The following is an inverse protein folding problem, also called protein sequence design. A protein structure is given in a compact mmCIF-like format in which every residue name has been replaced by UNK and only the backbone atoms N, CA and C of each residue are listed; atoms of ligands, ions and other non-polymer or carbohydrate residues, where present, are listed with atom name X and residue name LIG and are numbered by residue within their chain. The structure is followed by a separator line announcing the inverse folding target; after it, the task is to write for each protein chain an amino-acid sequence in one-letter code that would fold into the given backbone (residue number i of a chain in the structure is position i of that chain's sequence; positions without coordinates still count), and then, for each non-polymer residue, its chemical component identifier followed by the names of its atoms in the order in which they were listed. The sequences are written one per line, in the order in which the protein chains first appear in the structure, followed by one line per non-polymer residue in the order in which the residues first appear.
data_IF_071997378305
#
_entry.id   IF_071997378305
#
_cell.length_a   1.000
_cell.length_b   1.000
_cell.length_c   1.000
_cell.angle_alpha   90.00
_cell.angle_beta   90.00
_cell.angle_gamma   90.00
#
_symmetry.space_group_name_H-M   'P 1'
#
loop_
_entity.id
_entity.type
_entity.pdbx_description
1 polymer ?
#
# COMPACT_ATOMS: atom_id res chain seq x y z
N UNK A 1 -11.76 -18.06 29.58
CA UNK A 1 -11.26 -16.64 28.49
C UNK A 1 -12.31 -14.94 28.85
N UNK A 2 -11.56 -14.05 29.54
CA UNK A 2 -12.46 -12.99 29.93
C UNK A 2 -12.87 -12.21 28.62
N UNK A 3 -13.99 -11.63 27.25
CA UNK A 3 -14.59 -10.76 26.92
C UNK A 3 -12.91 -9.99 26.84
N UNK A 4 -12.12 -9.68 25.42
CA UNK A 4 -11.44 -8.22 25.41
C UNK A 4 -11.88 -6.82 25.23
N UNK A 5 -11.16 -5.89 26.09
CA UNK A 5 -11.39 -4.51 25.45
C UNK A 5 -10.87 -4.64 24.62
N UNK A 6 -11.57 -3.65 23.22
CA UNK A 6 -10.66 -2.83 22.36
C UNK A 6 -9.72 -2.47 22.80
N UNK A 7 -8.51 -2.46 22.04
CA UNK A 7 -7.10 -2.33 22.26
C UNK A 7 -6.39 -2.65 23.44
N UNK A 8 -6.91 -3.78 23.72
CA UNK A 8 -5.55 -4.47 24.68
C UNK A 8 -4.41 -5.02 24.26
N UNK A 9 -3.50 -5.62 24.61
CA UNK A 9 -1.97 -6.45 24.40
C UNK A 9 -2.52 -7.70 24.93
N UNK A 10 -2.70 -8.65 24.41
CA UNK A 10 -2.68 -10.23 25.09
C UNK A 10 -1.14 -10.27 25.79
N UNK A 11 -0.75 -10.85 26.39
CA UNK A 11 0.70 -11.62 27.43
C UNK A 11 0.44 -12.87 27.48
N UNK A 12 1.16 -13.28 26.86
CA UNK A 12 0.89 -15.07 27.02
C UNK A 12 1.01 -15.63 27.94
N UNK A 13 0.59 -16.81 28.84
CA UNK A 13 0.80 -17.50 29.76
C UNK A 13 2.57 -18.20 30.09
N UNK A 14 3.32 -17.89 30.64
CA UNK A 14 4.55 -18.39 30.56
C UNK A 14 6.17 -17.25 29.47
N UNK A 15 5.40 -16.51 29.37
CA UNK A 15 5.89 -15.27 29.00
C UNK A 15 7.39 -14.82 29.71
N UNK A 16 8.26 -14.34 28.96
CA UNK A 16 9.57 -14.01 30.26
C UNK A 16 8.85 -13.05 30.98
N UNK A 17 9.55 -12.45 32.55
CA UNK A 17 8.80 -11.57 33.21
C UNK A 17 9.16 -10.14 33.09
N UNK A 18 10.16 -10.19 32.67
CA UNK A 18 10.86 -8.56 31.96
C UNK A 18 10.31 -8.32 31.08
N UNK A 19 9.96 -9.03 29.97
CA UNK A 19 9.09 -8.77 28.39
C UNK A 19 7.37 -8.29 28.89
N UNK A 20 6.94 -9.21 30.09
CA UNK A 20 5.48 -8.78 30.76
C UNK A 20 5.29 -7.70 31.20
N UNK A 21 6.15 -7.23 31.86
CA UNK A 21 6.55 -6.11 32.71
C UNK A 21 6.35 -4.57 31.80
N UNK A 22 7.70 -4.67 30.87
CA UNK A 22 7.66 -4.08 29.13
C UNK A 22 6.50 -3.64 28.40
N UNK A 23 5.67 -4.46 28.60
CA UNK A 23 4.80 -4.62 27.35
C UNK A 23 3.61 -3.88 28.20
N UNK A 24 3.54 -4.46 29.84
CA UNK A 24 2.36 -3.11 30.08
C UNK A 24 2.70 -1.94 30.81
N UNK A 25 3.81 -1.88 30.44
CA UNK A 25 4.77 -0.37 30.75
C UNK A 25 4.88 0.24 29.15
N UNK A 26 4.75 0.13 28.28
CA UNK A 26 4.47 0.32 26.62
C UNK A 26 2.87 0.46 26.56
N UNK A 27 1.90 -0.57 26.84
CA UNK A 27 0.53 -0.16 26.86
C UNK A 27 -0.04 0.74 27.45
N UNK A 28 0.62 1.29 29.09
CA UNK A 28 0.07 2.58 29.92
C UNK A 28 0.76 3.69 29.59
N UNK A 29 2.08 3.59 28.48
CA UNK A 29 3.11 4.84 28.06
C UNK A 29 2.03 5.27 26.46
N UNK A 30 1.09 4.12 25.59
CA UNK A 30 1.02 4.53 24.34
C UNK A 30 -0.82 4.79 24.76
N UNK A 31 -0.97 6.13 24.67
CA UNK A 31 -2.24 7.46 25.09
C UNK A 31 -2.73 7.24 23.22
N UNK A 32 -3.56 7.65 23.19
CA UNK A 32 -4.41 7.39 21.87
C UNK A 32 -3.39 8.71 20.77
N UNK A 33 -3.18 9.35 21.33
CA UNK A 33 -1.90 9.96 20.64
C UNK A 33 -1.30 9.30 19.87
N UNK A 34 -0.61 8.71 20.05
CA UNK A 34 0.75 7.47 19.70
C UNK A 34 0.38 6.76 18.52
N UNK A 35 0.84 7.10 17.69
CA UNK A 35 0.40 6.88 16.46
C UNK A 35 1.52 6.15 15.29
N UNK A 36 1.39 5.62 14.16
CA UNK A 36 2.47 5.38 13.20
C UNK A 36 2.87 6.30 12.29
N UNK A 37 1.81 7.27 12.13
CA UNK A 37 2.04 8.10 11.33
C UNK A 37 2.92 9.39 12.01
N UNK A 38 2.79 9.55 13.16
CA UNK A 38 2.82 11.31 13.75
C UNK A 38 4.43 11.23 14.04
N UNK A 39 5.04 11.94 14.32
CA UNK A 39 5.94 12.65 14.00
C UNK A 39 6.40 12.97 15.86
N UNK A 40 5.37 13.53 16.17
CA UNK A 40 5.31 14.34 17.78
C UNK A 40 5.52 12.97 18.59
N UNK A 41 4.30 12.64 18.01
CA UNK A 41 3.77 11.33 18.94
C UNK A 41 4.12 9.70 18.41
N UNK A 42 4.71 9.28 18.62
CA UNK A 42 5.34 8.44 17.39
C UNK A 42 5.68 6.64 18.55
N UNK A 43 4.46 5.83 18.02
CA UNK A 43 4.61 4.99 18.49
C UNK A 43 5.55 4.08 18.29
N UNK A 44 6.55 4.49 17.73
CA UNK A 44 7.85 3.55 17.16
C UNK A 44 9.30 3.54 18.01
N UNK A 45 8.91 5.04 18.65
CA UNK A 45 9.90 5.83 19.66
C UNK A 45 9.41 4.89 20.91
N UNK A 46 8.28 4.94 21.37
CA UNK A 46 8.00 3.92 22.11
C UNK A 46 7.97 2.29 22.48
N UNK A 47 7.99 1.72 21.35
CA UNK A 47 8.26 0.71 21.32
C UNK A 47 9.43 0.51 21.43
N UNK A 48 10.69 1.46 20.34
CA UNK A 48 12.15 0.87 21.01
C UNK A 48 12.24 1.24 22.54
N UNK A 49 11.94 2.60 23.20
CA UNK A 49 12.01 2.84 24.68
C UNK A 49 11.97 1.80 25.89
N UNK A 50 10.06 0.80 25.37
CA UNK A 50 10.03 -0.13 26.24
C UNK A 50 10.57 -1.55 25.89
N UNK A 51 10.62 -2.08 24.61
CA UNK A 51 10.40 -3.49 24.22
C UNK A 51 11.71 -3.92 23.39
N UNK A 52 12.63 -2.84 23.27
CA UNK A 52 13.95 -3.25 22.57
C UNK A 52 14.63 -4.07 23.14
N UNK A 53 15.22 -3.54 24.74
CA UNK A 53 15.99 -4.09 25.32
C UNK A 53 15.22 -5.77 25.85
N UNK A 54 13.94 -5.16 26.52
CA UNK A 54 13.44 -6.53 27.18
C UNK A 54 13.65 -8.17 26.26
N UNK A 55 13.63 -7.82 25.17
CA UNK A 55 13.13 -8.35 24.11
C UNK A 55 14.60 -8.86 23.73
N UNK A 56 15.57 -7.96 22.77
CA UNK A 56 16.50 -8.80 23.17
C UNK A 56 17.31 -9.79 24.49
N UNK A 57 16.97 -8.80 25.89
CA UNK A 57 17.37 -10.12 27.05
C UNK A 57 16.80 -11.20 26.87
N UNK A 58 14.93 -10.89 26.77
CA UNK A 58 14.75 -12.56 26.66
C UNK A 58 15.04 -13.22 25.66
N UNK A 59 15.28 -13.35 24.70
CA UNK A 59 15.89 -14.07 23.54
C UNK A 59 17.05 -14.59 23.58
N UNK A 60 18.16 -13.86 24.22
CA UNK A 60 19.58 -13.98 24.60
C UNK A 60 19.37 -15.42 25.89
N UNK A 61 18.65 -15.05 26.86
CA UNK A 61 18.48 -16.17 27.96
C UNK A 61 17.79 -17.49 27.28
N UNK A 62 17.09 -17.34 26.09
CA UNK A 62 16.64 -18.61 25.50
C UNK A 62 17.12 -18.96 24.66
N UNK A 63 18.65 -18.95 24.25
CA UNK A 63 19.30 -18.92 23.54
C UNK A 63 18.63 -19.10 21.77
N UNK A 64 18.16 -17.51 21.36
CA UNK A 64 17.62 -17.38 20.21
C UNK A 64 18.26 -15.76 19.89
N UNK A 65 19.07 -15.48 19.90
CA UNK A 65 19.82 -14.13 20.09
C UNK A 65 19.34 -13.73 18.73
N UNK A 66 19.73 -14.47 17.91
CA UNK A 66 19.82 -14.12 16.62
C UNK A 66 18.49 -14.33 15.35
N UNK A 67 17.25 -14.57 16.64
CA UNK A 67 16.01 -14.74 16.18
C UNK A 67 15.32 -13.48 15.37
N UNK A 68 15.34 -12.50 15.82
CA UNK A 68 15.12 -10.88 15.07
C UNK A 68 16.81 -10.63 14.54
N UNK A 69 16.59 -10.53 13.19
CA UNK A 69 17.54 -9.25 12.59
C UNK A 69 17.84 -8.02 12.91
N UNK A 70 18.47 -7.97 14.33
CA UNK A 70 18.09 -6.31 15.00
C UNK A 70 16.98 -6.56 15.60
N UNK A 71 16.82 -5.25 16.70
CA UNK A 71 16.22 -4.55 17.51
C UNK A 71 14.62 -5.10 17.16
N UNK A 72 14.04 -5.26 18.33
CA UNK A 72 12.27 -6.07 17.69
C UNK A 72 11.59 -4.60 17.22
N UNK A 73 11.98 -3.22 17.55
CA UNK A 73 10.92 -2.11 16.50
C UNK A 73 11.34 -2.32 15.48
N UNK A 74 13.01 -2.43 14.86
CA UNK A 74 13.08 -2.45 13.33
C UNK A 74 12.76 -3.85 12.71
N UNK A 75 13.06 -4.21 13.24
CA UNK A 75 12.17 -5.59 12.86
C UNK A 75 10.77 -5.78 12.85
N UNK A 76 10.28 -5.53 13.79
CA UNK A 76 8.52 -5.09 13.52
C UNK A 76 8.27 -3.87 12.25
N UNK A 77 9.08 -2.95 12.17
CA UNK A 77 8.66 -1.87 11.22
C UNK A 77 9.13 -2.20 10.11
N UNK A 78 10.17 -2.80 9.78
CA UNK A 78 10.56 -3.37 8.26
C UNK A 78 9.18 -4.49 7.58
N UNK A 79 8.95 -5.28 8.78
CA UNK A 79 7.61 -6.23 8.15
C UNK A 79 6.28 -5.65 8.08
N UNK A 80 6.20 -4.67 8.84
CA UNK A 80 4.97 -3.81 8.14
C UNK A 80 5.29 -2.52 6.80
N UNK A 81 6.89 -2.62 6.65
CA UNK A 81 7.00 -1.75 5.28
C UNK A 81 7.06 -2.56 4.12
N UNK A 82 7.48 -3.92 4.09
CA UNK A 82 7.46 -4.81 3.41
C UNK A 82 5.92 -5.28 2.71
N UNK A 83 4.92 -4.77 3.24
CA UNK A 83 3.64 -5.42 3.35
C UNK A 83 3.69 -6.54 4.03
N UNK A 84 4.38 -7.14 4.81
CA UNK A 84 4.53 -8.81 5.47
C UNK A 84 3.71 -8.86 6.74
N UNK A 85 2.29 -8.71 6.49
CA UNK A 85 1.50 -8.91 7.32
C UNK A 85 1.61 -10.66 7.63
N UNK A 86 1.98 -11.47 6.56
CA UNK A 86 2.62 -12.76 6.69
C UNK A 86 3.81 -13.23 7.40
N UNK A 87 4.62 -11.51 7.86
CA UNK A 87 5.94 -12.52 8.74
C UNK A 87 5.30 -12.34 10.28
N UNK A 88 4.27 -11.20 10.59
CA UNK A 88 3.52 -11.50 12.28
C UNK A 88 3.11 -13.03 12.00
N UNK A 89 2.25 -13.23 11.55
CA UNK A 89 1.54 -14.48 10.63
C UNK A 89 2.63 -15.41 10.60
N UNK A 90 4.01 -15.72 9.99
CA UNK A 90 5.13 -16.74 10.26
C UNK A 90 5.24 -16.78 11.85
N UNK A 91 5.32 -15.65 12.33
CA UNK A 91 5.92 -15.95 13.61
C UNK A 91 5.13 -17.07 14.76
N UNK A 92 3.41 -17.13 14.62
CA UNK A 92 2.75 -17.81 15.12
C UNK A 92 2.39 -19.06 14.38
N UNK A 93 2.74 -19.08 12.90
CA UNK A 93 2.08 -19.97 12.12
C UNK A 93 3.68 -20.93 12.14
N UNK A 94 4.60 -20.59 11.64
CA UNK A 94 5.93 -21.41 11.27
C UNK A 94 5.92 -21.97 12.91
N UNK A 95 5.74 -21.34 13.97
CA UNK A 95 5.64 -22.00 15.39
C UNK A 95 5.17 -22.99 15.35
N UNK A 96 3.59 -22.86 15.37
CA UNK A 96 2.37 -24.06 15.16
C UNK A 96 2.80 -25.06 14.18
N UNK A 97 3.19 -24.81 13.22
CA UNK A 97 3.23 -26.16 12.19
C UNK A 97 4.56 -26.40 12.67
N UNK A 98 5.79 -25.92 13.45
CA UNK A 98 6.90 -26.62 13.86
C UNK A 98 6.36 -27.68 15.16
N UNK A 99 5.87 -26.98 16.08
CA UNK A 99 4.84 -27.48 17.26
C UNK A 99 3.94 -29.04 16.65
N UNK A 100 3.36 -29.04 15.35
CA UNK A 100 2.44 -29.90 14.67
C UNK A 100 2.97 -30.81 14.05
N UNK A 101 4.01 -30.48 13.04
CA UNK A 101 5.07 -31.36 12.57
C UNK A 101 6.02 -31.74 13.06
N UNK A 102 6.66 -31.71 14.72
CA UNK A 102 7.41 -32.24 14.93
C UNK A 102 7.29 -34.11 15.11
N UNK A 103 7.92 -34.90 14.09
CA UNK A 103 7.98 -36.32 14.19
C UNK A 103 8.91 -36.56 15.59
N UNK A 104 8.41 -37.48 16.61
CA UNK A 104 9.19 -37.51 18.02
C UNK A 104 10.24 -37.55 18.32
N UNK A 105 11.33 -36.88 17.52
CA UNK A 105 12.78 -36.91 17.80
C UNK A 105 13.16 -35.25 18.02
N UNK A 106 12.66 -34.32 17.88
CA UNK A 106 12.86 -32.87 18.49
C UNK A 106 12.93 -32.97 20.03
N UNK A 107 13.95 -31.97 20.89
CA UNK A 107 13.59 -31.72 21.57
C UNK A 107 12.79 -31.07 21.93
N UNK A 108 12.30 -31.15 23.40
CA UNK A 108 11.23 -30.11 23.62
C UNK A 108 10.69 -28.63 23.48
N UNK A 109 10.28 -28.10 22.97
CA UNK A 109 9.69 -26.76 22.79
C UNK A 109 10.07 -25.98 23.83
N UNK A 110 10.85 -25.16 24.21
CA UNK A 110 10.79 -24.36 25.42
C UNK A 110 9.36 -23.40 25.22
N UNK A 111 8.58 -23.44 25.79
CA UNK A 111 7.48 -23.03 26.01
C UNK A 111 7.54 -21.08 26.67
N UNK A 112 8.49 -20.85 26.82
CA UNK A 112 8.71 -19.67 27.14
C UNK A 112 9.16 -18.90 25.54
N UNK A 113 9.61 -19.40 25.07
CA UNK A 113 10.04 -18.95 23.93
C UNK A 113 8.63 -18.69 22.74
N UNK A 114 7.77 -19.82 23.06
CA UNK A 114 6.18 -19.83 22.20
C UNK A 114 5.48 -18.71 22.55
N UNK A 115 5.51 -18.33 24.15
CA UNK A 115 4.91 -17.33 25.32
C UNK A 115 5.49 -16.24 24.30
N UNK A 116 6.82 -16.26 24.64
CA UNK A 116 7.09 -14.34 24.25
C UNK A 116 6.88 -14.34 22.63
N UNK A 117 7.09 -14.68 21.63
CA UNK A 117 6.71 -14.55 20.55
C UNK A 117 5.18 -14.54 20.23
N UNK A 118 4.10 -15.37 20.73
CA UNK A 118 2.75 -15.10 20.71
C UNK A 118 2.91 -13.70 21.17
N UNK A 119 3.00 -12.83 22.39
CA UNK A 119 3.82 -11.75 23.25
C UNK A 119 3.42 -10.65 22.11
N UNK A 120 4.71 -11.10 21.45
CA UNK A 120 5.26 -9.97 20.37
C UNK A 120 4.31 -9.78 19.36
N UNK A 121 3.79 -10.80 19.23
CA UNK A 121 2.60 -10.55 17.79
C UNK A 121 1.45 -10.19 18.05
N UNK A 122 1.03 -10.21 19.31
CA UNK A 122 0.05 -9.30 19.79
C UNK A 122 0.40 -7.37 20.13
N UNK A 123 1.81 -7.63 20.50
CA UNK A 123 2.31 -5.74 20.43
C UNK A 123 2.11 -5.85 18.42
N UNK A 124 2.97 -6.62 17.93
CA UNK A 124 2.43 -6.06 16.53
C UNK A 124 1.09 -5.74 15.34
N UNK A 125 0.05 -6.78 16.60
CA UNK A 125 -1.26 -6.24 15.95
C UNK A 125 -1.48 -4.58 16.65
N UNK A 126 -1.10 -4.77 18.09
CA UNK A 126 -1.68 -3.58 18.57
C UNK A 126 -1.03 -2.34 17.69
N UNK A 127 0.02 -2.18 17.58
CA UNK A 127 1.03 -1.37 16.68
C UNK A 127 0.18 -0.61 15.21
N UNK A 128 0.02 -1.96 14.26
CA UNK A 128 -0.96 -2.22 13.05
C UNK A 128 -2.11 -1.42 13.43
N UNK A 129 -3.14 -1.42 14.38
CA UNK A 129 -4.12 -0.61 14.90
C UNK A 129 -4.01 0.72 15.36
N UNK A 130 -3.14 1.13 15.40
CA UNK A 130 -2.60 2.53 15.99
C UNK A 130 -2.48 3.66 14.83
N UNK A 131 -3.35 3.17 14.11
CA UNK A 131 -3.77 4.49 12.89
C UNK A 131 -4.06 5.62 12.95
N UNK A 132 -3.69 6.87 12.56
CA UNK A 132 -3.85 8.28 12.48
C UNK A 132 -5.75 7.89 12.27
N UNK A 133 -6.35 8.56 13.42
CA UNK A 133 -7.59 8.69 13.17
C UNK A 133 -7.74 9.79 12.12
N UNK A 134 -9.08 9.67 10.73
CA UNK A 134 -9.21 10.57 10.19
C UNK A 134 -8.14 11.61 10.14
N UNK A 135 -7.98 12.33 8.64
CA UNK A 135 -7.05 13.53 8.42
C UNK A 135 -8.14 14.47 8.47
N UNK A 136 -8.28 15.46 9.21
CA UNK A 136 -8.43 16.46 9.44
C UNK A 136 -7.74 17.44 7.94
N UNK A 137 -8.64 17.78 7.08
CA UNK A 137 -8.16 18.10 5.65
C UNK A 137 -7.98 19.47 5.99
N UNK A 138 -6.52 19.55 6.14
CA UNK A 138 -5.51 20.64 6.00
C UNK A 138 -5.41 21.26 4.65
N UNK A 139 -5.91 22.52 4.46
CA UNK A 139 -6.39 23.81 3.52
C UNK A 139 -5.06 23.67 2.65
N UNK A 140 -5.03 23.45 1.35
CA UNK A 140 -4.06 23.43 0.11
C UNK A 140 -2.63 24.32 -0.11
N UNK A 141 -2.44 25.35 1.21
CA UNK A 141 -1.26 26.26 0.93
C UNK A 141 -0.05 25.72 1.32
N UNK A 142 0.43 24.20 2.13
CA UNK A 142 1.54 24.53 3.01
C UNK A 142 1.50 22.47 2.45
N UNK A 143 0.90 21.50 1.35
CA UNK A 143 1.24 20.83 0.85
C UNK A 143 2.70 21.03 0.18
N UNK A 144 3.53 20.14 1.26
CA UNK A 144 4.80 19.74 0.87
C UNK A 144 4.61 18.64 -0.31
N UNK A 145 5.46 18.79 -0.94
CA UNK A 145 5.34 17.92 -2.60
C UNK A 145 5.80 15.94 -1.76
N UNK A 146 4.95 15.70 -0.80
CA UNK A 146 4.92 14.75 -0.72
C UNK A 146 4.37 13.50 -1.17
N UNK A 147 4.63 13.37 -2.45
CA UNK A 147 3.91 12.49 -3.45
C UNK A 147 4.41 10.99 -2.77
N UNK A 148 3.41 10.48 -2.46
CA UNK A 148 3.44 8.93 -2.45
C UNK A 148 4.48 8.37 -2.91
N UNK A 149 5.79 8.42 -2.89
CA UNK A 149 7.01 8.14 -3.62
C UNK A 149 7.47 6.89 -2.44
N UNK A 150 6.45 5.43 -2.44
CA UNK A 150 7.17 4.20 -2.15
C UNK A 150 6.59 3.23 -1.18
N UNK A 151 5.76 3.41 -0.89
CA UNK A 151 4.40 2.28 0.02
C UNK A 151 3.39 1.57 -0.51
N UNK A 152 3.60 1.55 -1.72
CA UNK A 152 2.83 0.10 -2.10
C UNK A 152 2.62 -0.05 -3.50
N UNK A 153 3.96 -1.12 -4.08
CA UNK A 153 3.78 -1.65 -5.00
C UNK A 153 2.06 -2.33 -5.64
N UNK A 154 1.24 -0.99 -6.49
CA UNK A 154 0.56 -2.33 -6.79
C UNK A 154 0.65 -3.31 -7.26
N UNK A 155 -0.94 -4.27 -6.78
CA UNK A 155 -0.87 -5.91 -6.83
C UNK A 155 -0.79 -5.70 -9.16
N UNK A 156 -0.84 -4.86 -9.55
CA UNK A 156 -1.04 -4.45 -10.78
C UNK A 156 0.64 -4.15 -11.44
N UNK A 157 1.76 -4.28 -10.28
CA UNK A 157 3.30 -4.33 -10.90
C UNK A 157 3.81 -4.92 -11.91
N UNK A 158 4.30 -4.52 -13.06
CA UNK A 158 4.83 -3.59 -13.54
C UNK A 158 4.14 -2.62 -14.24
N UNK A 159 2.29 -2.57 -14.45
CA UNK A 159 1.70 -2.02 -15.28
C UNK A 159 0.81 -1.06 -13.88
N UNK A 160 0.41 0.01 -14.56
CA UNK A 160 -0.50 1.18 -14.04
C UNK A 160 -1.79 0.84 -13.96
N UNK A 161 -2.31 1.13 -12.76
CA UNK A 161 -3.83 0.43 -12.04
C UNK A 161 -4.69 1.28 -12.82
N UNK A 162 -4.39 2.06 -13.83
CA UNK A 162 -5.85 2.18 -14.78
C UNK A 162 -5.05 2.68 -16.18
N UNK A 163 -4.22 1.40 -16.61
CA UNK A 163 -4.52 1.31 -18.25
C UNK A 163 -3.21 0.07 -18.28
N UNK A 164 -3.06 0.24 -19.79
CA UNK A 164 -1.32 -1.44 -19.92
C UNK A 164 -0.35 -0.91 -19.82
N UNK A 165 -0.19 0.69 -19.69
CA UNK A 165 1.15 1.19 -19.72
C UNK A 165 2.00 0.34 -18.53
N UNK A 166 3.15 0.79 -18.71
CA UNK A 166 4.00 0.45 -17.78
C UNK A 166 4.14 1.77 -16.86
N UNK A 167 3.99 1.00 -14.99
CA UNK A 167 4.51 2.33 -14.17
C UNK A 167 5.57 3.47 -14.31
N UNK A 168 5.50 4.55 -13.90
CA UNK A 168 7.02 5.23 -13.96
C UNK A 168 8.34 4.63 -13.28
N UNK A 169 7.68 4.02 -12.17
CA UNK A 169 9.06 3.06 -11.75
C UNK A 169 9.33 2.20 -12.13
N UNK A 170 8.60 0.86 -13.00
CA UNK A 170 8.80 0.19 -13.66
C UNK A 170 9.77 0.48 -15.00
N UNK A 171 9.55 1.72 -15.58
CA UNK A 171 10.35 2.39 -16.68
C UNK A 171 11.66 2.88 -16.09
N UNK A 172 11.82 3.23 -15.24
CA UNK A 172 13.03 3.79 -14.61
C UNK A 172 13.95 2.58 -14.07
N UNK A 173 13.36 1.59 -13.84
CA UNK A 173 13.86 0.09 -13.51
C UNK A 173 14.30 -0.41 -14.49
N UNK A 174 14.06 -0.10 -15.40
CA UNK A 174 14.35 -0.94 -17.09
C UNK A 174 15.21 -0.20 -17.70
N UNK A 175 15.52 1.18 -16.86
CA UNK A 175 16.87 2.12 -17.52
C UNK A 175 18.31 1.91 -17.41
N UNK A 176 18.88 1.86 -18.61
CA UNK A 176 19.91 1.76 -18.86
C UNK A 176 20.84 3.02 -18.05
N UNK A 177 20.30 3.82 -17.78
CA UNK A 177 20.91 5.03 -17.26
C UNK A 177 21.20 4.38 -15.92
N UNK A 178 22.47 4.33 -15.13
CA UNK A 178 22.09 3.80 -13.50
C UNK A 178 21.88 4.90 -12.68
N UNK A 179 21.88 6.24 -13.11
CA UNK A 179 21.25 7.26 -12.16
C UNK A 179 19.46 7.31 -11.71
N UNK A 180 19.55 7.07 -13.48
CA UNK A 180 18.07 6.80 -13.07
C UNK A 180 17.39 5.49 -12.55
N UNK A 181 18.17 4.36 -12.77
CA UNK A 181 17.75 3.29 -12.62
C UNK A 181 17.81 3.04 -11.20
N UNK A 182 18.92 3.75 -10.53
CA UNK A 182 19.52 4.07 -8.76
C UNK A 182 18.26 4.77 -8.16
N UNK A 183 17.70 5.66 -8.72
CA UNK A 183 16.86 6.57 -8.21
C UNK A 183 14.80 6.23 -8.45
N UNK A 184 14.60 4.66 -9.15
CA UNK A 184 13.66 4.65 -9.40
C UNK A 184 12.82 4.22 -8.29
N UNK A 185 13.27 4.23 -7.15
CA UNK A 185 12.36 4.39 -5.70
C UNK A 185 11.58 5.73 -5.69
N UNK A 186 12.15 6.55 -6.31
CA UNK A 186 11.33 8.42 -6.39
C UNK A 186 9.77 8.32 -6.98
N UNK A 187 9.87 6.94 -7.99
CA UNK A 187 8.74 6.74 -9.27
C UNK A 187 7.33 6.44 -8.96
N UNK A 188 6.49 6.63 -9.28
CA UNK A 188 4.83 5.74 -8.61
C UNK A 188 5.47 4.75 -9.01
N UNK A 189 4.99 3.59 -8.22
CA UNK A 189 4.74 1.84 -8.59
C UNK A 189 3.19 1.99 -9.10
N UNK A 190 2.49 2.60 -9.05
CA UNK A 190 0.83 2.55 -9.50
C UNK A 190 0.58 3.31 -10.58
N UNK A 191 0.95 4.12 -11.23
CA UNK A 191 1.15 5.11 -12.62
C UNK A 191 1.61 5.28 -13.67
N UNK A 192 1.35 5.32 -14.71
CA UNK A 192 2.41 5.34 -15.67
C UNK A 192 2.10 7.25 -15.47
N UNK A 193 3.29 7.74 -16.44
CA UNK A 193 3.35 8.85 -16.47
C UNK A 193 2.09 10.09 -17.02
N UNK A 194 1.38 9.22 -18.15
CA UNK A 194 0.10 9.31 -18.19
C UNK A 194 -1.07 9.64 -17.53
N UNK A 195 -1.05 9.01 -16.12
CA UNK A 195 -1.76 8.72 -15.41
C UNK A 195 -0.92 9.46 -13.70
N UNK A 196 -0.06 9.87 -14.11
CA UNK A 196 0.82 10.86 -12.93
C UNK A 196 -0.15 11.46 -12.25
N UNK A 197 -0.59 10.77 -10.65
CA UNK A 197 -1.41 12.21 -10.13
C UNK A 197 -0.95 13.79 -9.85
N UNK A 198 -0.09 13.99 -10.23
CA UNK A 198 1.02 15.04 -9.34
C UNK A 198 0.57 16.34 -10.56
N UNK A 199 0.46 15.09 -12.01
CA UNK A 199 0.29 16.59 -12.91
C UNK A 199 -1.07 16.69 -13.67
N UNK A 200 -1.35 17.92 -13.30
CA UNK A 200 -3.00 18.17 -13.59
C UNK A 200 -3.22 18.22 -14.83
N UNK A 201 -2.65 18.03 -15.93
CA UNK A 201 -2.88 17.76 -16.95
C UNK A 201 -2.71 16.33 -17.87
N UNK A 202 -2.39 15.46 -16.27
CA UNK A 202 -2.12 14.11 -17.12
C UNK A 202 -4.14 13.46 -16.68
N UNK A 203 -4.04 12.13 -17.58
CA UNK A 203 -5.74 11.76 -17.71
C UNK A 203 -5.87 11.22 -16.00
N UNK A 204 -5.45 11.45 -15.16
CA UNK A 204 -5.27 10.63 -14.13
C UNK A 204 -7.10 10.58 -13.45
N UNK A 205 -7.63 11.95 -13.37
CA UNK A 205 -8.51 12.33 -12.98
C UNK A 205 -9.80 11.83 -13.58
N UNK A 206 -9.82 11.85 -14.92
CA UNK A 206 -10.64 11.07 -16.08
C UNK A 206 -10.75 9.82 -16.04
N UNK A 207 -10.06 9.29 -15.71
CA UNK A 207 -9.31 7.77 -16.18
C UNK A 207 -9.75 6.95 -14.72
N UNK A 208 -9.62 7.47 -13.13
CA UNK A 208 -9.58 7.01 -12.02
C UNK A 208 -10.94 7.04 -11.97
N UNK A 209 -12.23 7.28 -12.81
CA UNK A 209 -13.36 6.93 -12.20
C UNK A 209 -13.74 5.80 -13.14
N UNK A 210 -12.83 5.09 -13.63
CA UNK A 210 -12.82 3.79 -14.23
C UNK A 210 -12.56 2.75 -14.17
N UNK A 211 -12.01 3.32 -12.88
CA UNK A 211 -10.99 1.90 -12.52
C UNK A 211 -11.49 0.79 -12.21
N UNK A 212 -12.15 0.37 -11.50
CA UNK A 212 -12.92 -0.47 -11.04
C UNK A 212 -13.23 -1.31 -11.86
N UNK A 213 -14.26 -0.67 -13.35
CA UNK A 213 -14.26 -1.33 -14.37
C UNK A 213 -13.81 -1.86 -15.42
N UNK A 214 -12.28 -1.10 -14.84
CA UNK A 214 -10.90 -1.70 -15.85
C UNK A 214 -10.29 -2.70 -15.03
N UNK A 215 -10.42 -2.65 -13.96
CA UNK A 215 -9.73 -4.02 -13.15
C UNK A 215 -10.70 -5.08 -13.02
N UNK A 216 -11.92 -5.01 -13.14
CA UNK A 216 -13.25 -5.96 -13.65
C UNK A 216 -12.52 -6.62 -14.99
N UNK A 217 -12.79 -5.80 -16.06
CA UNK A 217 -12.45 -6.28 -17.27
C UNK A 217 -11.42 -7.01 -17.81
N UNK A 218 -10.18 -6.45 -16.66
CA UNK A 218 -8.62 -7.32 -16.78
C UNK A 218 -8.82 -8.93 -16.22
N UNK A 219 -9.92 -8.62 -15.04
CA UNK A 219 -10.25 -10.28 -14.55
C UNK A 219 -11.00 -10.82 -15.72
N UNK A 220 -11.80 -10.37 -16.13
CA UNK A 220 -12.65 -11.15 -17.20
C UNK A 220 -12.00 -11.43 -17.99
N UNK A 221 -10.91 -10.88 -18.86
CA UNK A 221 -10.25 -10.95 -19.90
C UNK A 221 -9.17 -12.48 -19.61
N UNK A 222 -8.21 -12.35 -18.48
CA UNK A 222 -8.00 -13.34 -17.64
C UNK A 222 -8.91 -14.89 -17.62
N UNK A 223 -9.99 -14.80 -17.33
CA UNK A 223 -11.24 -16.29 -16.74
C UNK A 223 -11.19 -16.32 -18.78
N UNK A 224 -11.21 -15.72 -19.58
CA UNK A 224 -11.33 -15.65 -20.85
C UNK A 224 -10.01 -16.87 -21.34
N UNK A 225 -8.81 -16.08 -21.29
CA UNK A 225 -7.55 -17.18 -20.91
C UNK A 225 -7.57 -17.94 -21.05
N UNK A 226 -7.72 -18.39 -19.72
CA UNK A 226 -8.13 -19.85 -18.74
C UNK A 226 -8.81 -20.71 -19.44
N UNK A 227 -10.04 -20.30 -19.86
CA UNK A 227 -10.95 -21.10 -20.32
C UNK A 227 -10.68 -21.09 -21.92
N UNK A 228 -9.31 -20.57 -22.65
CA UNK A 228 -9.37 -20.73 -23.73
C UNK A 228 -10.20 -20.00 -25.08
N UNK A 229 -11.23 -19.48 -24.23
CA UNK A 229 -11.88 -18.63 -25.01
C UNK A 229 -11.81 -17.41 -25.94
N UNK A 230 -12.86 -17.67 -27.42
CA UNK A 230 -12.38 -16.30 -28.11
C UNK A 230 -12.45 -14.59 -27.13
N UNK A 231 -11.29 -14.32 -27.31
CA UNK A 231 -10.73 -13.86 -28.17
C UNK A 231 -8.76 -14.43 -28.09
N UNK A 232 -8.93 -15.20 -27.13
CA UNK A 232 -7.46 -15.68 -27.10
C UNK A 232 -7.39 -16.97 -27.24
N UNK A 233 -6.61 -17.47 -28.55
CA UNK A 233 -6.24 -18.48 -28.53
C UNK A 233 -5.03 -19.36 -28.35
N UNK A 234 -4.12 -17.93 -28.35
CA UNK A 234 -2.92 -18.29 -27.04
C UNK A 234 -3.06 -17.46 -25.70
N UNK A 235 -1.63 -17.86 -25.57
CA UNK A 235 -1.69 -17.09 -23.96
C UNK A 235 -1.42 -16.01 -24.38
N UNK A 236 -1.90 -14.73 -23.67
CA UNK A 236 -0.81 -13.53 -24.33
C UNK A 236 -0.17 -12.82 -23.24
N UNK A 237 0.54 -12.30 -23.43
CA UNK A 237 1.07 -11.42 -22.50
C UNK A 237 0.19 -10.55 -21.40
N UNK A 238 0.54 -9.73 -20.52
CA UNK A 238 0.14 -9.09 -19.34
C UNK A 238 -0.65 -7.94 -20.11
N UNK A 239 0.53 -7.00 -20.93
CA UNK A 239 0.43 -6.29 -21.46
C UNK A 239 -0.95 -5.97 -22.45
N UNK A 240 -0.99 -7.05 -23.35
CA UNK A 240 -2.03 -7.62 -24.49
C UNK A 240 -3.42 -7.28 -23.58
N UNK A 241 -3.60 -8.14 -22.60
CA UNK A 241 -4.87 -8.96 -21.88
C UNK A 241 -5.22 -6.90 -20.98
N UNK A 242 -4.30 -6.00 -20.51
CA UNK A 242 -5.06 -4.60 -19.94
C UNK A 242 -5.08 -4.00 -21.24
N UNK A 243 -4.36 -4.01 -22.18
CA UNK A 243 -4.72 -3.25 -23.50
C UNK A 243 -6.01 -3.29 -23.65
N UNK A 244 -6.31 -4.79 -24.09
CA UNK A 244 -7.94 -5.25 -24.22
C UNK A 244 -8.84 -4.63 -23.10
N UNK A 245 -8.38 -5.02 -22.18
CA UNK A 245 -9.42 -4.47 -21.21
C UNK A 245 -9.52 -3.16 -21.25
N UNK A 246 -8.69 -2.64 -21.21
CA UNK A 246 -8.74 -0.82 -21.43
C UNK A 246 -9.69 -0.54 -22.29
N UNK A 247 -9.26 -1.18 -23.29
CA UNK A 247 -10.20 -0.27 -24.73
C UNK A 247 -11.64 -0.88 -25.11
N UNK A 248 -11.76 -1.72 -24.07
CA UNK A 248 -13.68 -2.32 -24.00
C UNK A 248 -14.17 -1.43 -23.20
N UNK A 249 -13.32 -1.26 -21.95
CA UNK A 249 -14.05 -0.27 -20.64
C UNK A 249 -13.91 1.27 -20.97
N UNK A 250 -12.86 1.48 -22.05
CA UNK A 250 -12.82 3.04 -22.18
C UNK A 250 -14.30 2.91 -23.56
N UNK A 251 -14.72 4.11 -22.89
CA UNK A 251 -15.46 4.58 -24.08
C UNK A 251 -15.11 4.91 -24.96
N UNK A 252 -15.39 4.19 -26.43
CA UNK A 252 -14.80 4.83 -27.57
C UNK A 252 -15.32 6.40 -27.83
N UNK A 253 -14.16 6.84 -28.59
CA UNK A 253 -14.56 8.53 -28.23
C UNK A 253 -13.85 9.71 -27.19
N UNK A 254 -13.47 10.86 -27.42
CA UNK A 254 -13.12 12.01 -26.85
C UNK A 254 -14.21 11.97 -25.90
N UNK A 255 -13.88 12.22 -24.63
CA UNK A 255 -14.74 12.80 -23.29
C UNK A 255 -15.66 14.08 -24.19
N UNK A 256 -16.74 14.32 -23.66
CA UNK A 256 -17.45 15.53 -24.11
C UNK A 256 -16.40 16.83 -23.98
N UNK A 257 -16.12 17.30 -23.30
CA UNK A 257 -14.71 18.06 -23.08
C UNK A 257 -13.36 17.43 -24.04
N UNK A 258 -13.67 16.84 -24.16
CA UNK A 258 -11.71 16.27 -25.16
C UNK A 258 -12.40 17.13 -26.11
N UNK A 259 -13.94 16.84 -26.78
CA UNK A 259 -14.41 17.29 -28.13
C UNK A 259 -14.41 18.89 -28.30
N UNK A 260 -14.68 19.18 -27.10
CA UNK A 260 -14.79 20.72 -26.85
C UNK A 260 -13.21 21.58 -27.15
N UNK A 261 -12.67 20.51 -26.55
CA UNK A 261 -10.88 21.31 -26.34
C UNK A 261 -10.50 21.50 -28.15
N UNK A 262 -10.71 20.33 -28.69
CA UNK A 262 -10.30 20.45 -30.06
C UNK A 262 -11.03 21.31 -30.59
N UNK A 263 -12.23 21.19 -31.09
CA UNK A 263 -12.88 22.35 -31.45
C UNK A 263 -12.46 23.65 -30.94
N UNK A 264 -11.67 24.19 -29.75
CA UNK A 264 -11.63 25.21 -29.46
C UNK A 264 -10.01 25.01 -29.89
N UNK A 265 -9.61 24.42 -29.82
CA UNK A 265 -7.78 24.69 -30.82
C UNK A 265 -7.88 25.16 -32.39
N UNK A 266 -9.02 24.42 -33.04
CA UNK A 266 -9.23 24.70 -34.54
C UNK A 266 -10.25 26.40 -34.17
N UNK A 267 -9.76 27.07 -33.52
CA UNK A 267 -10.59 28.69 -33.29
C UNK A 267 -12.17 28.70 -33.77
N UNK A 268 -13.01 27.35 -32.79
CA UNK A 268 -14.16 27.72 -33.12
C UNK A 268 -14.51 28.34 -31.66
N UNK A 269 -15.60 29.21 -31.84
CA UNK A 269 -16.02 30.23 -30.66
C UNK A 269 -16.71 29.42 -29.78
N UNK A 270 -16.25 29.99 -28.32
CA UNK A 270 -17.09 29.49 -27.12
C UNK A 270 -18.65 29.67 -27.30
N UNK A 271 -19.79 30.11 -27.79
CA UNK A 271 -20.85 30.16 -28.52
C UNK A 271 -21.21 29.10 -28.97
N UNK A 272 -20.36 28.69 -30.50
CA UNK A 272 -20.73 27.31 -31.04
C UNK A 272 -20.54 26.34 -30.27
N UNK A 273 -19.74 26.06 -29.46
CA UNK A 273 -19.02 25.16 -28.89
C UNK A 273 -20.38 24.80 -27.96
N UNK A 274 -21.03 26.08 -26.94
CA UNK A 274 -22.02 25.93 -26.25
C UNK A 274 -23.08 25.57 -26.53
N UNK A 275 -23.58 25.88 -27.93
CA UNK A 275 -24.89 25.60 -28.78
C UNK A 275 -24.62 24.34 -28.69
N UNK A 276 -23.36 23.91 -29.52
CA UNK A 276 -23.65 22.89 -30.06
C UNK A 276 -23.75 21.63 -28.71
N UNK A 277 -22.94 21.45 -27.72
CA UNK A 277 -22.65 20.65 -26.86
C UNK A 277 -24.48 20.83 -25.94
N UNK A 278 -25.03 21.86 -25.78
CA UNK A 278 -26.35 22.50 -25.05
C UNK A 278 -25.89 22.54 -23.35
N UNK A 279 -24.64 23.12 -23.26
CA UNK A 279 -24.07 23.39 -22.03
C UNK A 279 -24.00 25.29 -21.98
N UNK A 280 -23.73 25.80 -20.94
CA UNK A 280 -23.68 27.06 -20.71
C UNK A 280 -22.33 27.54 -20.90
N UNK A 281 -21.91 28.88 -21.77
CA UNK A 281 -20.40 29.17 -22.05
C UNK A 281 -19.64 29.75 -20.94
N UNK A 282 -19.78 29.54 -19.68
CA UNK A 282 -19.50 29.66 -18.38
C UNK A 282 -18.83 27.68 -18.20
N UNK A 283 -19.54 26.71 -18.37
CA UNK A 283 -19.29 25.16 -18.56
C UNK A 283 -18.08 25.39 -19.36
N UNK A 284 -17.78 25.95 -20.71
CA UNK A 284 -17.03 26.08 -21.87
C UNK A 284 -16.04 26.83 -21.19
N UNK A 285 -16.10 27.81 -21.01
CA UNK A 285 -15.03 28.73 -20.27
C UNK A 285 -13.92 27.42 -19.18
N UNK A 286 -14.79 27.31 -18.33
CA UNK A 286 -14.48 26.46 -17.23
C UNK A 286 -13.22 25.70 -17.52
N UNK A 287 -13.60 24.67 -18.92
CA UNK A 287 -12.99 23.71 -19.63
C UNK A 287 -11.61 24.35 -19.67
N UNK A 288 -11.42 25.28 -20.54
CA UNK A 288 -10.37 26.10 -20.72
C UNK A 288 -9.28 26.57 -19.54
N UNK A 289 -10.29 27.24 -18.24
CA UNK A 289 -9.38 28.18 -17.26
C UNK A 289 -8.65 26.88 -16.53
N UNK A 290 -8.66 25.49 -16.72
CA UNK A 290 -7.88 24.72 -15.93
C UNK A 290 -6.58 24.54 -16.54
N UNK A 291 -5.74 25.04 -17.47
CA UNK A 291 -4.72 25.41 -17.63
C UNK A 291 -4.23 26.86 -17.28
N UNK A 292 -3.86 27.71 -16.77
CA UNK A 292 -3.36 28.82 -16.17
C UNK A 292 -3.43 29.05 -14.77
N UNK A 293 -3.15 28.18 -14.38
CA UNK A 293 -2.37 27.94 -13.05
C UNK A 293 -1.70 26.32 -12.62
#
# INVERSE_FOLDING_TARGET
MAPKRKNQIVVWDSCPEAVREAVVAFEQACTPSYTMASRRYSIWRKVREYLDVPVAQALDALGQAELLDGPFSRWLEMGLERGERKRLWRLSTQHRDMVHSALPKQPPHDPRLTALLETLYEVGVFVSLRRASKSVGVKPEKAAEVVNHGRKVSPDYPFCELCWRETMRAVAEASEDDERRGSAWKFSGRFCAAHNPSDPTSRYRVDHRYRQRFLDEVERQWALVKGKEAPWEEVPDGAAVRKRAFDSVRVPGGTRADEMREMTKQGTSRREIAERFGVSRQAVYKIFINKIL
#
